data_IF_141707133338
#
_entry.id   IF_141707133338
#
_cell.length_a   1.000
_cell.length_b   1.000
_cell.length_c   1.000
_cell.angle_alpha   90.00
_cell.angle_beta   90.00
_cell.angle_gamma   90.00
#
_symmetry.space_group_name_H-M   'P 1'
#
loop_
_entity.id
_entity.type
_entity.pdbx_description
1 polymer ?
#
# COMPACT_ATOMS: atom_id res chain seq x y z
N UNK A 1 -40.92 -26.71 9.95
CA UNK A 1 -40.93 -27.81 9.92
C UNK A 1 -39.63 -28.01 10.71
N UNK A 2 -38.68 -27.54 11.41
CA UNK A 2 -37.23 -28.03 12.12
C UNK A 2 -37.48 -29.66 11.79
N UNK A 3 -35.76 -29.84 11.48
CA UNK A 3 -35.19 -30.43 12.35
C UNK A 3 -34.09 -30.64 12.90
N UNK A 4 -33.75 -30.46 14.72
CA UNK A 4 -33.10 -30.70 15.67
C UNK A 4 -32.09 -32.24 14.62
N UNK A 5 -30.67 -32.08 15.03
CA UNK A 5 -29.95 -33.34 15.65
C UNK A 5 -28.84 -32.93 16.32
N UNK A 6 -28.37 -33.59 17.68
CA UNK A 6 -27.25 -33.46 18.46
C UNK A 6 -26.72 -34.78 18.48
N UNK A 7 -25.42 -34.06 18.26
CA UNK A 7 -24.49 -35.69 18.52
C UNK A 7 -23.23 -35.40 18.81
N UNK A 8 -22.63 -35.16 20.60
CA UNK A 8 -22.16 -36.12 21.35
C UNK A 8 -20.91 -36.73 20.96
N UNK A 9 -20.06 -36.34 21.60
CA UNK A 9 -18.77 -37.06 21.82
C UNK A 9 -18.06 -36.43 22.63
N UNK A 10 -18.17 -37.16 23.84
CA UNK A 10 -17.06 -36.79 25.40
C UNK A 10 -15.75 -37.42 25.02
N UNK A 11 -14.55 -36.81 25.44
CA UNK A 11 -13.66 -37.55 25.80
C UNK A 11 -12.74 -37.21 26.93
N UNK A 12 -12.78 -37.77 28.23
CA UNK A 12 -12.17 -37.59 28.97
C UNK A 12 -10.62 -37.54 28.91
N UNK A 13 -9.93 -36.90 30.28
CA UNK A 13 -8.82 -36.73 30.87
C UNK A 13 -9.05 -36.56 31.99
N UNK A 14 -8.90 -37.94 33.20
CA UNK A 14 -9.61 -37.98 34.25
C UNK A 14 -8.19 -37.27 35.81
N UNK A 15 -8.83 -37.07 36.61
CA UNK A 15 -8.14 -37.39 38.08
C UNK A 15 -6.37 -37.51 38.27
N UNK A 16 -5.83 -36.48 39.15
CA UNK A 16 -6.00 -36.84 40.63
C UNK A 16 -4.95 -35.68 41.74
N UNK A 17 -4.48 -35.22 42.65
CA UNK A 17 -6.27 -35.78 43.70
C UNK A 17 -6.03 -34.06 44.63
N UNK A 18 -6.98 -33.94 45.44
CA UNK A 18 -7.26 -33.22 46.24
C UNK A 18 -6.13 -33.45 47.67
N UNK A 19 -5.41 -32.15 47.86
CA UNK A 19 -5.45 -31.70 49.56
C UNK A 19 -4.82 -30.28 49.78
N UNK A 20 -5.23 -29.75 50.63
CA UNK A 20 -5.00 -28.42 51.62
C UNK A 20 -5.76 -27.95 51.82
N UNK A 21 -7.52 -27.92 52.38
CA UNK A 21 -8.01 -27.30 52.86
C UNK A 21 -6.94 -26.57 53.63
N UNK A 22 -6.71 -25.08 53.67
CA UNK A 22 -5.65 -24.27 54.86
C UNK A 22 -6.90 -23.50 54.54
N UNK A 23 -7.92 -23.26 55.60
CA UNK A 23 -8.85 -22.16 56.13
C UNK A 23 -7.84 -21.56 57.06
N UNK A 24 -7.53 -19.96 55.95
CA UNK A 24 -7.12 -18.87 56.57
C UNK A 24 -8.27 -17.48 56.21
N UNK A 25 -8.99 -17.15 56.46
CA UNK A 25 -10.33 -16.34 56.63
C UNK A 25 -8.75 -15.02 56.76
N UNK A 26 -8.70 -14.46 56.15
CA UNK A 26 -7.95 -12.81 55.77
C UNK A 26 -8.80 -11.50 55.88
N UNK A 27 -9.30 -11.57 57.24
CA UNK A 27 -10.19 -10.13 57.67
C UNK A 27 -9.17 -9.48 58.06
N UNK A 28 -9.49 -8.56 57.60
CA UNK A 28 -8.47 -6.80 57.57
C UNK A 28 -7.14 -6.59 56.57
N UNK A 29 -7.16 -5.29 56.18
CA UNK A 29 -6.09 -4.38 56.15
C UNK A 29 -5.96 -3.62 57.32
N UNK A 30 -4.89 -3.21 56.94
CA UNK A 30 -4.04 -3.15 58.32
C UNK A 30 -3.80 -1.46 59.11
N UNK A 31 -3.75 -1.78 60.72
CA UNK A 31 -3.04 -0.30 61.27
C UNK A 31 -1.82 -0.44 62.69
N UNK A 32 -0.77 -0.73 61.38
CA UNK A 32 0.59 -0.88 62.58
C UNK A 32 1.83 -0.51 60.96
N UNK A 33 2.52 0.26 60.61
CA UNK A 33 3.75 0.88 60.87
C UNK A 33 4.40 0.63 61.92
N UNK A 34 5.36 -0.45 62.33
CA UNK A 34 5.97 -0.14 63.27
C UNK A 34 6.92 0.84 63.07
N UNK A 35 6.58 1.23 63.87
CA UNK A 35 8.05 3.02 63.75
C UNK A 35 8.94 2.42 64.80
N UNK A 36 10.07 1.38 64.04
CA UNK A 36 11.59 1.22 65.34
C UNK A 36 11.47 0.11 64.84
N UNK A 37 13.06 -0.11 64.40
CA UNK A 37 13.78 -1.21 63.96
C UNK A 37 13.55 -2.12 62.78
N UNK A 38 14.29 -1.75 61.53
CA UNK A 38 14.16 -2.03 60.27
C UNK A 38 15.04 -3.27 60.04
N UNK A 39 14.19 -4.42 59.89
CA UNK A 39 14.88 -5.43 60.13
C UNK A 39 15.41 -5.70 58.35
N UNK A 40 16.72 -5.98 58.29
CA UNK A 40 16.87 -6.13 56.81
C UNK A 40 15.59 -7.04 56.14
N UNK A 41 15.09 -7.96 56.58
CA UNK A 41 13.74 -8.43 56.37
C UNK A 41 12.83 -8.07 55.60
N UNK A 42 12.49 -7.04 56.15
CA UNK A 42 11.20 -6.73 56.23
C UNK A 42 11.39 -5.53 55.06
N UNK A 43 12.69 -5.05 55.01
CA UNK A 43 13.02 -3.80 53.72
C UNK A 43 12.75 -4.57 52.11
N UNK A 44 13.37 -6.40 52.46
CA UNK A 44 13.26 -7.13 51.39
C UNK A 44 12.31 -7.70 51.13
N UNK A 45 11.15 -8.01 51.65
CA UNK A 45 9.68 -8.12 51.92
C UNK A 45 8.90 -7.00 50.94
N UNK A 46 9.37 -5.61 51.79
CA UNK A 46 8.69 -4.47 51.37
C UNK A 46 8.97 -4.78 49.72
N UNK A 47 10.56 -4.39 49.35
CA UNK A 47 10.78 -4.42 47.73
C UNK A 47 10.23 -5.74 46.99
N UNK A 48 10.13 -6.72 47.70
CA UNK A 48 9.32 -7.96 46.66
C UNK A 48 8.05 -7.79 46.71
N UNK A 49 7.03 -7.16 47.23
CA UNK A 49 6.05 -6.70 47.28
C UNK A 49 6.01 -5.66 46.05
N UNK A 50 6.35 -4.75 46.09
CA UNK A 50 6.13 -3.29 45.42
C UNK A 50 6.46 -3.96 43.44
N UNK A 51 7.70 -4.82 43.66
CA UNK A 51 8.00 -5.65 42.34
C UNK A 51 6.72 -6.43 42.40
N UNK A 52 6.18 -7.12 42.89
CA UNK A 52 5.41 -7.74 42.56
C UNK A 52 3.85 -6.97 41.99
N UNK A 53 3.49 -6.16 43.16
CA UNK A 53 2.75 -5.15 42.41
C UNK A 53 2.41 -4.34 41.41
N UNK A 54 3.62 -3.95 40.22
CA UNK A 54 4.47 -3.86 39.42
C UNK A 54 3.95 -3.98 38.36
N UNK A 55 4.33 -5.89 38.04
CA UNK A 55 3.80 -6.76 37.64
C UNK A 55 2.69 -6.87 37.35
N UNK A 56 1.62 -6.88 38.44
CA UNK A 56 0.39 -6.99 38.44
C UNK A 56 -0.35 -5.59 37.94
N UNK A 57 0.41 -4.77 37.79
CA UNK A 57 0.04 -3.48 36.80
C UNK A 57 0.06 -3.93 36.17
N UNK A 58 0.86 -4.13 35.16
CA UNK A 58 1.72 -4.14 33.93
C UNK A 58 0.28 -5.00 33.43
N UNK A 59 0.39 -6.59 33.70
CA UNK A 59 -0.30 -7.55 33.18
C UNK A 59 -1.94 -7.06 33.40
N UNK A 60 -2.34 -5.98 34.31
CA UNK A 60 -3.92 -5.08 34.09
C UNK A 60 -3.78 -4.65 32.95
N UNK A 61 -2.78 -3.69 32.85
CA UNK A 61 -2.72 -2.82 31.59
C UNK A 61 -3.12 -3.23 30.08
N UNK A 62 -1.95 -4.04 30.12
CA UNK A 62 -2.18 -5.55 28.62
C UNK A 62 -3.09 -6.01 28.66
N UNK A 63 -3.87 -6.53 29.72
CA UNK A 63 -4.73 -7.52 29.45
C UNK A 63 -6.09 -6.35 28.54
N UNK A 64 -6.25 -4.87 29.73
CA UNK A 64 -6.90 -3.84 29.77
C UNK A 64 -6.82 -3.29 27.95
N UNK A 65 -5.54 -3.52 27.40
CA UNK A 65 -4.97 -2.92 25.97
C UNK A 65 -6.01 -3.49 24.86
N UNK A 66 -5.91 -5.22 25.05
CA UNK A 66 -6.14 -6.26 24.49
C UNK A 66 -7.93 -6.31 24.24
N UNK A 67 -8.43 -6.09 25.33
CA UNK A 67 -9.80 -5.77 25.47
C UNK A 67 -10.60 -4.43 24.71
N UNK A 68 -9.79 -3.21 24.90
CA UNK A 68 -10.01 -2.37 24.36
C UNK A 68 -9.62 -2.40 23.03
N UNK A 69 -8.82 -2.94 22.28
CA UNK A 69 -8.40 -2.74 20.86
C UNK A 69 -9.56 -3.52 19.75
N UNK A 70 -9.96 -4.67 20.78
CA UNK A 70 -10.64 -5.91 20.15
C UNK A 70 -12.31 -5.25 20.06
N UNK A 71 -12.09 -3.99 20.46
CA UNK A 71 -13.29 -2.82 21.09
C UNK A 71 -13.29 -1.68 19.52
N UNK A 72 -12.18 -1.62 18.58
CA UNK A 72 -11.68 -0.99 17.95
C UNK A 72 -10.78 0.43 18.16
N UNK A 73 -10.51 0.53 19.59
CA UNK A 73 -9.80 1.75 19.83
C UNK A 73 -8.46 1.05 19.56
N UNK A 74 -7.86 1.75 18.84
CA UNK A 74 -6.69 2.16 18.43
C UNK A 74 -4.99 1.88 19.41
N UNK A 75 -5.36 1.08 20.81
CA UNK A 75 -4.05 1.02 21.49
C UNK A 75 -3.08 0.20 21.16
N UNK A 76 -1.75 0.09 21.49
CA UNK A 76 -0.62 -0.87 21.07
C UNK A 76 -0.74 -2.06 21.86
N UNK A 77 -1.42 -2.72 21.11
CA UNK A 77 -1.53 -4.37 21.60
C UNK A 77 -0.14 -5.07 21.96
N UNK A 78 0.07 -6.35 22.62
CA UNK A 78 1.43 -6.86 22.75
C UNK A 78 1.74 -7.58 21.49
N UNK A 79 0.51 -7.68 20.37
CA UNK A 79 0.68 -8.16 19.22
C UNK A 79 2.00 -7.55 18.27
N UNK A 80 1.21 -5.77 18.29
CA UNK A 80 2.10 -5.05 17.68
C UNK A 80 3.17 -4.53 18.35
N UNK A 81 3.48 -5.03 19.48
CA UNK A 81 4.95 -4.26 20.22
C UNK A 81 5.90 -5.75 19.65
N UNK A 82 5.02 -6.99 19.56
CA UNK A 82 6.02 -8.48 19.63
C UNK A 82 6.24 -8.63 18.14
N UNK A 83 6.01 -8.43 17.03
CA UNK A 83 6.07 -8.14 15.49
C UNK A 83 7.17 -7.25 15.46
N UNK A 84 8.05 -8.18 14.86
CA UNK A 84 9.88 -7.12 14.58
C UNK A 84 9.16 -6.07 13.44
N UNK A 85 9.82 -5.07 13.27
CA UNK A 85 9.90 -3.53 12.78
C UNK A 85 9.39 -4.01 11.54
N UNK A 86 9.91 -4.99 10.76
CA UNK A 86 9.85 -5.19 9.16
C UNK A 86 8.45 -5.96 9.44
N UNK A 87 7.32 -6.42 10.13
CA UNK A 87 5.90 -6.61 9.54
C UNK A 87 5.30 -5.91 10.52
N UNK A 88 5.10 -5.12 11.07
CA UNK A 88 3.99 -4.01 11.63
C UNK A 88 3.02 -3.41 10.67
N UNK A 89 1.87 -3.93 11.03
CA UNK A 89 1.02 -3.10 9.96
C UNK A 89 0.94 -1.72 9.37
N UNK A 90 1.26 -1.18 7.88
CA UNK A 90 1.58 -0.32 7.93
C UNK A 90 0.67 1.27 8.33
N UNK A 91 1.04 2.43 8.70
CA UNK A 91 -0.38 3.36 8.60
C UNK A 91 -0.46 3.65 7.94
N UNK A 92 -1.50 4.05 8.02
CA UNK A 92 -2.25 5.00 6.37
C UNK A 92 -2.29 6.34 7.26
N UNK A 93 -1.09 6.63 6.49
CA UNK A 93 -0.64 8.29 6.52
C UNK A 93 -1.22 9.64 5.40
N UNK A 94 -1.59 10.79 5.83
CA UNK A 94 -2.11 11.71 5.04
C UNK A 94 -0.81 12.28 4.49
N UNK A 95 -0.54 12.89 3.02
CA UNK A 95 0.52 13.15 2.71
C UNK A 95 0.38 14.53 2.23
N UNK A 96 1.41 15.13 2.06
CA UNK A 96 1.16 16.78 1.74
C UNK A 96 2.07 16.62 0.87
N UNK A 97 1.42 18.07 -0.04
CA UNK A 97 1.55 18.04 -1.56
C UNK A 97 2.63 19.54 -1.95
N UNK A 98 3.65 19.77 -2.00
CA UNK A 98 4.38 20.95 -2.31
C UNK A 98 4.41 21.44 -3.77
N UNK A 99 4.97 22.16 -4.17
CA UNK A 99 5.84 22.60 -5.13
C UNK A 99 7.37 23.21 -4.94
N UNK A 100 8.18 22.75 -5.66
CA UNK A 100 9.33 23.33 -5.44
C UNK A 100 9.66 24.47 -6.21
N UNK A 101 10.22 25.17 -5.65
CA UNK A 101 10.05 26.68 -6.56
C UNK A 101 11.46 27.06 -6.56
N UNK A 102 12.52 28.29 -7.34
CA UNK A 102 13.93 28.50 -7.10
C UNK A 102 14.39 29.11 -5.57
N UNK A 103 13.43 30.14 -4.84
CA UNK A 103 13.56 30.27 -3.70
C UNK A 103 13.49 29.28 -2.60
N UNK A 104 12.54 28.35 -3.13
CA UNK A 104 12.89 26.99 -1.98
C UNK A 104 12.92 25.48 -2.34
N UNK A 105 13.73 24.74 -2.64
CA UNK A 105 14.25 23.72 -3.56
C UNK A 105 13.80 22.91 -2.11
N UNK A 106 13.26 21.93 -2.59
CA UNK A 106 13.02 21.07 -1.55
C UNK A 106 13.99 19.98 -1.94
N UNK A 107 14.88 19.25 -0.85
CA UNK A 107 15.45 17.92 -0.75
C UNK A 107 14.99 16.68 -1.05
N UNK A 108 15.10 16.02 -1.99
CA UNK A 108 14.40 14.68 -2.77
C UNK A 108 15.00 13.82 -2.32
N UNK A 109 14.71 12.31 -2.22
CA UNK A 109 15.18 11.31 -1.95
C UNK A 109 15.67 10.88 -2.86
N UNK A 110 15.66 10.78 -4.06
CA UNK A 110 16.06 10.50 -5.59
C UNK A 110 16.90 11.28 -5.86
N UNK A 111 16.81 12.70 -6.06
CA UNK A 111 17.36 13.60 -6.60
C UNK A 111 18.03 14.74 -5.41
N UNK A 112 19.12 14.63 -5.14
CA UNK A 112 19.49 15.73 -4.13
C UNK A 112 18.72 17.13 -4.41
N UNK A 113 18.40 17.58 -5.30
CA UNK A 113 17.55 19.37 -5.54
C UNK A 113 16.50 18.44 -6.61
N UNK A 114 14.84 19.19 -6.07
CA UNK A 114 13.82 18.79 -7.05
C UNK A 114 14.15 20.01 -7.34
N UNK A 115 13.75 19.80 -9.29
CA UNK A 115 13.75 20.99 -9.76
C UNK A 115 12.96 22.04 -9.65
N UNK A 116 13.13 23.52 -10.46
CA UNK A 116 12.07 24.32 -10.06
C UNK A 116 10.42 24.13 -10.87
N UNK A 117 9.91 24.18 -10.09
CA UNK A 117 8.22 24.05 -10.70
C UNK A 117 8.13 22.57 -10.64
N UNK A 118 8.90 21.57 -9.73
CA UNK A 118 8.16 20.40 -9.95
C UNK A 118 7.49 20.16 -8.60
N UNK A 119 6.69 18.81 -8.49
CA UNK A 119 5.79 18.48 -7.82
C UNK A 119 6.36 17.89 -6.94
N UNK A 120 6.12 17.87 -5.80
CA UNK A 120 6.86 16.66 -4.75
C UNK A 120 5.67 16.47 -3.58
N UNK A 121 6.14 15.35 -3.42
CA UNK A 121 5.16 14.70 -2.13
C UNK A 121 6.38 13.91 -1.20
N UNK A 122 5.56 14.39 -0.03
CA UNK A 122 5.89 13.78 1.73
C UNK A 122 4.66 13.51 2.82
N UNK A 123 5.35 12.63 3.68
CA UNK A 123 4.55 12.01 4.75
C UNK A 123 3.92 13.26 5.42
N UNK A 124 3.28 14.06 6.45
CA UNK A 124 3.32 15.07 6.73
C UNK A 124 4.35 14.99 8.22
N UNK A 125 4.96 13.96 8.19
CA UNK A 125 5.10 14.00 9.64
C UNK A 125 6.93 13.67 9.00
N UNK A 126 7.42 13.77 8.41
CA UNK A 126 8.76 13.15 7.68
C UNK A 126 8.55 14.44 6.57
N UNK A 127 10.21 15.36 6.78
CA UNK A 127 11.10 15.97 5.97
C UNK A 127 11.55 15.06 4.63
N UNK A 128 11.52 13.59 3.61
CA UNK A 128 11.88 13.00 3.07
C UNK A 128 11.07 13.16 1.94
N UNK A 129 11.11 14.42 1.50
CA UNK A 129 10.49 14.61 -0.26
C UNK A 129 10.51 13.63 -1.17
N UNK A 130 9.47 13.46 -2.04
CA UNK A 130 9.86 12.81 -3.66
C UNK A 130 9.07 13.66 -4.89
N UNK A 131 9.80 13.50 -5.74
CA UNK A 131 9.51 14.15 -7.07
C UNK A 131 8.20 13.50 -7.07
N UNK A 132 6.87 13.91 -7.98
CA UNK A 132 5.95 13.06 -8.51
C UNK A 132 6.38 12.11 -10.09
N UNK A 133 7.68 12.98 -10.55
CA UNK A 133 8.36 11.98 -11.84
C UNK A 133 8.72 10.83 -11.14
N UNK A 134 9.74 10.72 -10.37
CA UNK A 134 10.18 9.76 -9.68
C UNK A 134 9.31 9.16 -9.42
N UNK A 135 8.25 9.36 -8.47
CA UNK A 135 8.03 8.35 -7.83
C UNK A 135 6.54 7.65 -9.40
N UNK A 136 6.64 8.04 -10.65
CA UNK A 136 5.84 7.42 -11.26
C UNK A 136 6.81 6.80 -11.90
N UNK A 137 7.95 7.23 -12.06
CA UNK A 137 9.13 6.08 -12.58
C UNK A 137 9.41 4.74 -11.84
N UNK A 138 9.33 4.87 -10.16
CA UNK A 138 9.39 3.90 -9.04
C UNK A 138 7.93 3.17 -9.61
N UNK A 139 7.05 3.25 -10.03
CA UNK A 139 5.72 2.47 -9.85
C UNK A 139 5.42 1.94 -11.52
N UNK A 140 6.05 2.41 -12.26
CA UNK A 140 6.37 1.50 -13.78
C UNK A 140 7.98 0.82 -13.49
N UNK A 141 9.00 0.81 -13.57
CA UNK A 141 9.67 -0.08 -12.84
C UNK A 141 9.99 -1.20 -12.31
N UNK A 142 9.77 -0.77 -10.46
CA UNK A 142 9.56 -1.60 -9.78
C UNK A 142 9.22 -1.01 -8.07
N UNK A 143 7.57 -0.75 -7.99
CA UNK A 143 6.92 -0.99 -7.30
C UNK A 143 7.40 -0.75 -6.00
N UNK A 144 7.52 -2.55 -5.52
CA UNK A 144 8.44 -2.65 -4.40
C UNK A 144 9.43 -2.27 -3.92
N UNK A 145 10.47 -1.36 -4.71
CA UNK A 145 11.31 -0.58 -4.13
C UNK A 145 10.79 1.16 -3.00
N UNK A 146 9.37 1.33 -3.55
CA UNK A 146 8.72 2.57 -2.76
C UNK A 146 8.43 2.42 -1.29
N UNK A 147 8.56 1.03 -0.43
CA UNK A 147 8.08 0.95 0.84
C UNK A 147 9.61 1.04 1.09
N UNK A 148 10.55 0.41 1.55
CA UNK A 148 12.13 0.98 1.84
C UNK A 148 12.31 2.32 2.09
N UNK A 149 11.85 2.78 1.08
CA UNK A 149 12.40 4.49 1.09
C UNK A 149 12.24 4.98 2.44
N UNK A 150 10.46 5.01 3.04
CA UNK A 150 10.66 5.14 4.48
C UNK A 150 10.44 4.18 5.01
N UNK A 151 11.58 3.39 5.39
CA UNK A 151 11.91 2.38 6.45
C UNK A 151 10.85 1.64 6.75
N UNK A 152 9.55 1.08 5.68
CA UNK A 152 8.82 0.55 5.45
C UNK A 152 7.70 0.92 7.13
N UNK A 153 7.72 2.37 7.15
CA UNK A 153 6.74 2.70 8.26
C UNK A 153 5.56 2.86 7.36
N UNK A 154 5.25 2.79 6.02
CA UNK A 154 3.96 3.55 4.96
C UNK A 154 4.25 2.17 4.70
N UNK A 155 2.58 1.55 4.20
CA UNK A 155 2.17 0.84 3.14
C UNK A 155 1.57 1.37 1.97
N UNK A 156 2.96 1.89 1.23
CA UNK A 156 2.39 2.59 -0.17
C UNK A 156 1.97 2.35 -1.09
N UNK A 157 2.38 0.72 -1.45
CA UNK A 157 2.25 0.10 -2.51
C UNK A 157 0.91 -0.51 -2.10
N UNK A 158 0.91 -0.75 -0.92
CA UNK A 158 -0.66 -1.42 -0.36
C UNK A 158 -1.90 -0.49 -0.71
N UNK A 159 -1.45 1.18 -0.28
CA UNK A 159 -2.49 2.00 -0.54
C UNK A 159 -2.88 2.47 -1.72
N UNK A 160 -1.47 3.22 -2.50
CA UNK A 160 -1.40 3.71 -3.60
C UNK A 160 -1.44 2.71 -5.01
N UNK A 161 -0.58 2.09 -5.03
CA UNK A 161 -0.83 0.76 -6.21
C UNK A 161 -1.42 -0.18 -6.23
N UNK A 162 -2.17 -0.91 -5.08
CA UNK A 162 -3.25 -1.91 -4.67
C UNK A 162 -4.40 -1.69 -5.07
N UNK A 163 -4.99 -2.40 -6.33
CA UNK A 163 -6.58 -2.14 -7.16
C UNK A 163 -7.49 -2.49 -5.93
N UNK A 164 -6.98 -2.82 -4.72
CA UNK A 164 -8.08 -3.28 -4.07
C UNK A 164 -7.98 -2.28 -2.70
N UNK A 165 -7.77 -1.02 -2.63
CA UNK A 165 -7.35 -0.09 -1.88
C UNK A 165 -8.27 1.10 -2.42
N UNK A 166 -9.23 1.79 -1.49
CA UNK A 166 -10.24 2.81 -1.40
C UNK A 166 -9.19 4.24 -2.31
N UNK A 167 -7.85 3.71 -1.41
CA UNK A 167 -7.18 5.07 -2.08
C UNK A 167 -6.17 5.06 -3.29
N UNK A 168 -6.55 4.02 -3.71
CA UNK A 168 -5.78 3.58 -4.94
C UNK A 168 -5.54 5.11 -6.00
N UNK A 169 -4.51 5.16 -6.38
CA UNK A 169 -4.59 6.52 -7.23
C UNK A 169 -5.29 5.58 -8.55
N UNK A 170 -5.21 4.36 -9.30
CA UNK A 170 -6.00 4.44 -10.48
C UNK A 170 -8.00 4.83 -9.76
N UNK A 171 -8.03 4.42 -8.59
CA UNK A 171 -9.69 4.04 -8.09
C UNK A 171 -10.08 6.19 -8.09
N UNK A 172 -9.34 6.93 -7.98
CA UNK A 172 -9.76 8.32 -8.20
C UNK A 172 -9.71 8.56 -9.83
N UNK A 173 -8.83 8.23 -10.57
CA UNK A 173 -8.57 8.20 -12.33
C UNK A 173 -9.79 7.23 -12.75
N UNK A 174 -10.61 6.36 -12.29
CA UNK A 174 -11.27 5.30 -12.99
C UNK A 174 -12.55 5.37 -12.84
N UNK A 175 -13.07 7.38 -12.52
CA UNK A 175 -14.20 7.68 -12.58
C UNK A 175 -14.34 8.41 -14.16
N UNK A 176 -12.85 8.35 -15.23
CA UNK A 176 -13.23 8.59 -16.54
C UNK A 176 -13.03 7.34 -17.26
N UNK A 177 -14.13 6.56 -18.36
CA UNK A 177 -13.63 5.84 -19.48
C UNK A 177 -12.27 5.63 -19.79
N UNK A 178 -12.16 7.10 -20.54
CA UNK A 178 -10.62 7.41 -20.95
C UNK A 178 -9.40 6.94 -20.28
N UNK A 179 -9.57 7.08 -18.76
CA UNK A 179 -7.79 6.77 -18.72
C UNK A 179 -8.24 5.46 -17.94
N UNK A 180 -9.31 4.51 -18.10
CA UNK A 180 -8.23 3.19 -17.58
C UNK A 180 -8.34 3.04 -18.86
N UNK A 181 -8.88 3.31 -20.28
CA UNK A 181 -8.52 2.26 -21.48
C UNK A 181 -6.86 2.85 -21.69
N UNK A 182 -6.83 4.15 -21.61
CA UNK A 182 -5.01 4.53 -21.54
C UNK A 182 -4.06 3.47 -20.50
N UNK A 183 -4.75 3.60 -19.02
CA UNK A 183 -4.08 2.61 -17.88
C UNK A 183 -3.59 1.23 -18.57
N UNK A 184 -4.54 0.80 -19.28
CA UNK A 184 -4.74 -0.73 -19.95
C UNK A 184 -3.57 -0.75 -21.17
N UNK A 185 -3.72 0.43 -22.15
CA UNK A 185 -3.28 0.39 -23.59
C UNK A 185 -1.43 0.65 -23.20
N UNK A 186 -1.18 1.20 -21.64
CA UNK A 186 0.29 1.55 -21.07
C UNK A 186 0.57 0.52 -20.38
N UNK A 187 -0.06 -0.80 -19.63
CA UNK A 187 0.54 -1.04 -19.00
C UNK A 187 0.92 -2.60 -19.69
N UNK A 188 0.18 -2.74 -20.60
CA UNK A 188 0.42 -3.84 -21.45
C UNK A 188 1.00 -3.61 -23.08
N UNK A 189 2.67 -3.99 -22.72
CA UNK A 189 3.46 -3.76 -23.32
C UNK A 189 3.02 -3.66 -24.87
N UNK A 190 2.16 -4.86 -25.93
CA UNK A 190 1.96 -5.44 -26.50
C UNK A 190 0.72 -4.58 -26.96
N UNK A 191 -0.29 -4.18 -25.57
CA UNK A 191 -1.16 -2.75 -26.21
C UNK A 191 -0.80 -1.95 -27.42
N UNK A 192 0.16 -1.26 -26.60
CA UNK A 192 1.05 -0.33 -27.07
C UNK A 192 1.06 -0.96 -28.94
N UNK A 193 2.03 -1.63 -28.71
CA UNK A 193 2.38 -1.71 -30.17
C UNK A 193 1.65 -2.18 -31.14
N UNK A 194 0.23 -2.80 -30.70
CA UNK A 194 -1.09 -3.26 -31.27
C UNK A 194 -1.97 -1.63 -31.88
N UNK A 195 -1.82 -0.87 -31.01
CA UNK A 195 -2.38 0.41 -30.83
C UNK A 195 -1.79 1.49 -31.63
N UNK A 196 -0.39 1.26 -31.76
CA UNK A 196 0.31 2.01 -33.19
C UNK A 196 0.16 1.34 -34.46
N UNK A 197 -0.16 -0.39 -34.15
CA UNK A 197 -0.05 -0.71 -35.92
C UNK A 197 -1.33 -0.59 -36.26
N UNK A 198 -2.41 -0.84 -35.50
CA UNK A 198 -3.68 -0.60 -35.89
C UNK A 198 -3.98 0.83 -36.29
N UNK A 199 -3.55 2.17 -35.28
CA UNK A 199 -3.63 3.78 -35.92
C UNK A 199 -2.84 3.65 -37.61
N UNK A 200 -1.78 2.71 -37.82
CA UNK A 200 -1.11 2.86 -39.20
C UNK A 200 -2.56 2.11 -40.03
N UNK A 201 -2.95 1.11 -39.69
CA UNK A 201 -3.57 0.18 -40.84
C UNK A 201 -5.16 0.98 -40.62
N UNK A 202 -5.68 1.96 -39.69
CA UNK A 202 -6.81 2.43 -40.12
C UNK A 202 -6.74 3.78 -40.76
N UNK A 203 -5.62 4.55 -40.61
CA UNK A 203 -4.85 5.63 -41.96
C UNK A 203 -4.91 5.19 -43.08
N UNK A 204 -4.23 4.12 -43.71
CA UNK A 204 -3.92 3.67 -45.20
C UNK A 204 -5.60 3.32 -45.38
N UNK A 205 -6.21 2.21 -44.44
CA UNK A 205 -7.84 2.05 -45.10
C UNK A 205 -8.56 3.68 -45.51
N UNK A 206 -8.11 4.70 -44.41
CA UNK A 206 -8.86 5.66 -44.52
C UNK A 206 -8.51 6.76 -46.27
N UNK A 207 -6.78 6.48 -46.43
CA UNK A 207 -6.26 6.79 -47.28
C UNK A 207 -7.09 6.15 -48.81
N UNK A 208 -7.11 4.60 -48.77
CA UNK A 208 -7.50 3.94 -49.73
C UNK A 208 -8.60 4.55 -50.78
N UNK A 209 -9.20 5.27 -50.40
CA UNK A 209 -10.52 5.95 -51.39
C UNK A 209 -9.78 6.96 -52.18
N UNK A 210 -8.95 7.93 -51.53
CA UNK A 210 -8.10 9.23 -51.98
C UNK A 210 -7.02 8.48 -52.95
N UNK A 211 -6.41 7.52 -53.01
CA UNK A 211 -5.59 7.11 -53.60
C UNK A 211 -6.36 6.51 -55.14
N UNK A 212 -7.36 5.72 -54.95
CA UNK A 212 -8.53 4.96 -55.78
C UNK A 212 -8.71 6.05 -56.61
N UNK A 213 -9.44 7.32 -56.72
CA UNK A 213 -9.66 8.42 -56.87
C UNK A 213 -8.65 9.34 -57.79
N UNK A 214 -7.17 9.35 -57.00
CA UNK A 214 -5.99 9.86 -57.67
C UNK A 214 -5.60 8.57 -58.85
N UNK A 215 -5.34 7.58 -58.60
CA UNK A 215 -5.77 6.70 -59.78
C UNK A 215 -6.27 6.70 -60.87
N UNK A 216 -7.95 6.98 -60.99
CA UNK A 216 -8.71 7.10 -62.06
C UNK A 216 -8.40 8.49 -62.89
N UNK A 217 -7.72 9.28 -61.56
CA UNK A 217 -7.74 10.24 -62.07
C UNK A 217 -6.52 10.43 -63.56
N UNK A 218 -5.40 10.19 -62.69
CA UNK A 218 -3.85 9.61 -63.59
C UNK A 218 -4.43 8.62 -64.50
N UNK A 219 -5.34 7.84 -64.55
CA UNK A 219 -5.44 6.78 -65.59
C UNK A 219 -6.26 7.40 -66.52
N UNK A 220 -6.74 8.81 -66.48
CA UNK A 220 -7.62 9.50 -67.66
C UNK A 220 -6.80 10.40 -68.19
N UNK A 221 -6.16 10.77 -67.45
CA UNK A 221 -4.92 12.54 -67.63
C UNK A 221 -4.31 12.31 -69.08
N UNK A 222 -4.71 12.82 -70.11
CA UNK A 222 -4.17 13.06 -71.09
C UNK A 222 -2.69 13.16 -71.13
N UNK A 223 -1.40 13.50 -70.11
CA UNK A 223 -0.39 13.46 -69.95
C UNK A 223 0.12 11.86 -70.09
N UNK A 224 -0.57 10.96 -69.24
CA UNK A 224 -0.39 10.00 -69.34
C UNK A 224 -0.16 8.75 -71.10
N UNK A 225 -1.31 9.48 -71.48
CA UNK A 225 -1.51 8.85 -73.05
C UNK A 225 -0.76 9.28 -74.10
N UNK A 226 -0.28 10.35 -73.64
CA UNK A 226 0.97 11.53 -75.04
C UNK A 226 2.07 10.64 -74.60
N UNK A 227 2.70 9.92 -73.53
CA UNK A 227 3.44 9.12 -73.66
C UNK A 227 3.53 7.92 -74.20
N UNK A 228 2.12 7.29 -74.23
CA UNK A 228 1.69 5.97 -74.63
C UNK A 228 2.60 5.21 -75.77
N UNK A 229 3.30 5.55 -76.55
CA UNK A 229 3.86 5.04 -77.75
C UNK A 229 5.62 4.47 -76.97
N UNK A 230 6.09 5.52 -76.02
CA UNK A 230 7.26 5.15 -75.60
C UNK A 230 7.22 4.21 -74.31
N UNK A 231 6.36 4.24 -73.48
CA UNK A 231 5.61 3.23 -72.52
C UNK A 231 5.30 1.49 -72.99
N UNK A 232 4.50 1.49 -74.35
CA UNK A 232 3.88 0.43 -74.81
C UNK A 232 5.15 -0.17 -75.30
N UNK A 233 6.33 0.23 -76.00
CA UNK A 233 7.63 -0.09 -76.19
C UNK A 233 8.24 -1.26 -75.10
N UNK A 234 8.24 -0.42 -73.89
CA UNK A 234 9.21 -1.22 -72.95
C UNK A 234 8.06 -2.04 -72.12
N UNK A 235 6.58 -2.33 -72.72
CA UNK A 235 5.66 -3.02 -72.02
C UNK A 235 6.18 -4.40 -73.07
N UNK A 236 5.90 -3.87 -74.38
CA UNK A 236 6.01 -5.42 -74.93
C UNK A 236 7.21 -6.05 -75.52
N UNK A 237 8.15 -5.05 -74.99
CA UNK A 237 9.87 -5.61 -74.86
C UNK A 237 10.53 -6.91 -74.26
#
# INVERSE_FOLDING_TARGET
NSPTMRISTAFLIALVPASAAASSTSKYPPPWIPRGGASTKTKQDVRKYRMEQQQLMQLRSMILSEELAKRGIPIPTLQDVSVPNDQKKPEKVDWDCAMATEDEPKSCMLSFDAEANTKVLAPIDSDDWISVSALNRLRRNDPTKVDPMWHSKFAIVESWFSPSSPYALSSSLASRPSTLLLSFVLDHKWALSLSIVGSLFTLVILFLPVLEVLAQRLLVSDFLWMEWPKWARDVHA
#
